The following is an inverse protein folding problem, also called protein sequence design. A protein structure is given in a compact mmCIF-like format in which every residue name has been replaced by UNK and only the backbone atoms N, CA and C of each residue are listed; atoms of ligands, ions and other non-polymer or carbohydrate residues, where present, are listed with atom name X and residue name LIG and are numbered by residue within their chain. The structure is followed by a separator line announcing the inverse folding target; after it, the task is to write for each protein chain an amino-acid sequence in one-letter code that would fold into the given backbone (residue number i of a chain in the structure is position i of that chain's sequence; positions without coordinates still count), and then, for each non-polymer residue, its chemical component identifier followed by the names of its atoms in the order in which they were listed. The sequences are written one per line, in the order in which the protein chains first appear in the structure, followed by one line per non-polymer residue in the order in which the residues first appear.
data_IF_425082381245
#
_entry.id   IF_425082381245
#
_cell.length_a   1.000
_cell.length_b   1.000
_cell.length_c   1.000
_cell.angle_alpha   90.00
_cell.angle_beta   90.00
_cell.angle_gamma   90.00
#
_symmetry.space_group_name_H-M   'P 1'
#
loop_
_entity.id
_entity.type
_entity.pdbx_description
1 polymer ?
#
# COMPACT_ATOMS: atom_id res chain seq x y z
N UNK A 1 -43.07 -67.65 -1.72
CA UNK A 1 -41.56 -67.74 -1.47
C UNK A 1 -40.68 -67.13 -2.68
N UNK A 2 -40.69 -67.42 -3.81
CA UNK A 2 -40.06 -66.78 -5.17
C UNK A 2 -40.71 -65.36 -5.15
N UNK A 3 -42.10 -64.90 -5.09
CA UNK A 3 -41.65 -63.27 -5.04
C UNK A 3 -41.63 -62.59 -4.17
N UNK A 4 -40.55 -62.94 -2.50
CA UNK A 4 -40.55 -62.16 -1.86
C UNK A 4 -38.91 -61.91 -2.19
N UNK A 5 -38.21 -62.54 -2.81
CA UNK A 5 -36.83 -63.08 -3.43
C UNK A 5 -36.59 -61.60 -4.48
N UNK A 6 -37.47 -61.95 -5.70
CA UNK A 6 -37.38 -61.04 -6.42
C UNK A 6 -37.53 -59.70 -6.21
N UNK A 7 -38.09 -58.83 -5.05
CA UNK A 7 -38.74 -58.08 -4.52
C UNK A 7 -37.27 -57.09 -3.57
N UNK A 8 -36.62 -58.28 -2.90
CA UNK A 8 -35.58 -57.74 -2.33
C UNK A 8 -33.79 -57.92 -3.13
N UNK A 9 -33.70 -58.59 -4.28
CA UNK A 9 -33.20 -57.87 -5.61
C UNK A 9 -33.45 -57.21 -6.28
N UNK A 10 -34.67 -56.41 -6.50
CA UNK A 10 -35.05 -55.12 -6.63
C UNK A 10 -34.62 -54.37 -6.01
N UNK A 11 -34.56 -53.93 -5.02
CA UNK A 11 -34.39 -53.16 -3.48
C UNK A 11 -32.78 -53.30 -3.53
N UNK A 12 -31.80 -54.08 -3.87
CA UNK A 12 -30.77 -54.04 -3.66
C UNK A 12 -29.78 -53.40 -4.76
N UNK A 13 -31.06 -53.95 -5.72
CA UNK A 13 -29.83 -53.08 -7.11
C UNK A 13 -30.38 -51.36 -7.01
N UNK A 14 -31.31 -50.96 -6.00
CA UNK A 14 -31.47 -49.35 -6.09
C UNK A 14 -30.74 -48.85 -5.20
N UNK A 15 -30.35 -49.91 -4.04
CA UNK A 15 -29.12 -49.25 -3.05
C UNK A 15 -28.10 -49.60 -3.67
N UNK A 16 -27.82 -50.06 -4.94
CA UNK A 16 -26.98 -50.36 -5.40
C UNK A 16 -26.35 -48.84 -6.67
N UNK A 17 -27.49 -48.99 -7.32
CA UNK A 17 -27.28 -47.55 -8.12
C UNK A 17 -27.71 -46.12 -7.34
N UNK A 18 -27.77 -46.25 -6.37
CA UNK A 18 -28.27 -44.86 -5.45
C UNK A 18 -26.73 -45.04 -4.96
N UNK A 19 -26.03 -46.01 -4.23
CA UNK A 19 -24.63 -45.21 -3.90
C UNK A 19 -23.61 -45.21 -4.92
N UNK A 20 -23.74 -46.56 -5.55
CA UNK A 20 -23.01 -45.57 -6.72
C UNK A 20 -23.01 -44.49 -7.53
N UNK A 21 -24.53 -43.57 -7.94
CA UNK A 21 -24.49 -42.24 -8.43
C UNK A 21 -24.05 -41.06 -6.81
N UNK A 22 -24.39 -41.54 -6.01
CA UNK A 22 -23.50 -40.77 -5.24
C UNK A 22 -21.98 -40.80 -4.92
N UNK A 23 -21.36 -41.94 -5.07
CA UNK A 23 -20.17 -41.74 -5.08
C UNK A 23 -19.28 -41.39 -6.29
N UNK A 24 -20.17 -41.33 -7.48
CA UNK A 24 -19.69 -41.08 -8.82
C UNK A 24 -20.08 -39.38 -8.79
N UNK A 25 -21.42 -38.81 -7.96
CA UNK A 25 -21.31 -37.61 -7.88
C UNK A 25 -20.02 -36.78 -6.96
N UNK A 26 -19.57 -37.23 -5.85
CA UNK A 26 -18.46 -37.31 -5.28
C UNK A 26 -17.25 -36.89 -5.93
N UNK A 27 -17.23 -38.25 -6.53
CA UNK A 27 -15.75 -38.42 -7.36
C UNK A 27 -16.04 -37.04 -8.64
N UNK A 28 -17.23 -36.85 -8.95
CA UNK A 28 -17.22 -35.51 -10.02
C UNK A 28 -17.06 -34.09 -9.14
N UNK A 29 -17.26 -34.09 -8.37
CA UNK A 29 -17.26 -32.63 -7.41
C UNK A 29 -15.80 -32.70 -7.07
N UNK A 30 -15.53 -33.40 -6.24
CA UNK A 30 -13.87 -33.89 -6.42
C UNK A 30 -12.80 -33.65 -7.71
N UNK A 31 -13.41 -33.70 -8.63
CA UNK A 31 -12.55 -33.28 -9.57
C UNK A 31 -12.99 -31.95 -10.37
N UNK A 32 -14.27 -31.28 -10.11
CA UNK A 32 -14.53 -30.18 -10.50
C UNK A 32 -13.52 -29.02 -9.57
N UNK A 33 -13.30 -29.46 -7.79
CA UNK A 33 -12.53 -28.60 -6.99
C UNK A 33 -11.20 -28.51 -7.30
N UNK A 34 -10.75 -29.92 -7.85
CA UNK A 34 -9.61 -30.68 -7.97
C UNK A 34 -8.72 -29.26 -9.61
N UNK A 35 -9.78 -29.22 -9.97
CA UNK A 35 -9.59 -28.37 -11.63
C UNK A 35 -9.42 -27.09 -10.98
N UNK A 36 -10.25 -26.75 -10.41
CA UNK A 36 -10.63 -25.24 -10.05
C UNK A 36 -9.34 -24.93 -9.02
N UNK A 37 -8.58 -25.88 -8.05
CA UNK A 37 -7.66 -25.65 -7.21
C UNK A 37 -6.20 -25.75 -8.26
N UNK A 38 -5.84 -26.47 -9.45
CA UNK A 38 -4.85 -26.96 -10.23
C UNK A 38 -4.83 -25.33 -11.01
N UNK A 39 -6.01 -24.62 -11.46
CA UNK A 39 -6.04 -23.87 -12.23
C UNK A 39 -5.23 -22.34 -11.37
N UNK A 40 -6.14 -22.09 -10.24
CA UNK A 40 -5.23 -21.49 -9.11
C UNK A 40 -4.06 -20.90 -9.13
N UNK A 41 -3.65 -22.73 -8.91
CA UNK A 41 -2.22 -23.13 -8.40
C UNK A 41 -1.28 -22.55 -9.49
N UNK A 42 -1.72 -23.03 -10.70
CA UNK A 42 -0.98 -22.71 -11.82
C UNK A 42 -0.41 -20.91 -12.50
N UNK A 43 -1.99 -20.05 -11.86
CA UNK A 43 -1.54 -18.88 -12.05
C UNK A 43 -0.79 -18.33 -11.02
N UNK A 44 -0.39 -18.67 -9.86
CA UNK A 44 0.86 -18.53 -8.71
C UNK A 44 2.35 -17.48 -9.43
N UNK A 45 2.70 -18.53 -10.71
CA UNK A 45 3.92 -18.09 -11.08
C UNK A 45 4.32 -16.33 -11.08
N UNK A 46 5.04 -15.69 -10.41
CA UNK A 46 4.98 -14.49 -10.89
C UNK A 46 5.17 -13.82 -12.12
N UNK A 47 4.63 -13.36 -13.11
CA UNK A 47 5.09 -12.69 -14.50
C UNK A 47 4.56 -11.17 -14.69
N UNK A 48 3.80 -10.64 -13.85
CA UNK A 48 3.62 -9.28 -14.53
C UNK A 48 4.15 -8.55 -13.08
N UNK A 49 4.18 -7.41 -13.13
CA UNK A 49 4.74 -6.25 -11.63
C UNK A 49 4.05 -4.80 -12.00
N UNK A 50 2.74 -4.65 -11.22
CA UNK A 50 1.81 -3.60 -11.37
C UNK A 50 2.38 -2.62 -10.38
N UNK A 51 2.33 -1.43 -10.56
CA UNK A 51 2.12 -0.03 -9.67
C UNK A 51 1.35 0.39 -9.38
N UNK A 52 0.72 0.83 -8.18
CA UNK A 52 -0.96 1.65 -8.29
C UNK A 52 -0.25 2.91 -7.63
N UNK A 53 -0.54 3.85 -8.11
CA UNK A 53 -0.42 5.48 -7.59
C UNK A 53 -1.77 6.02 -7.27
N UNK A 54 -2.14 6.12 -5.47
CA UNK A 54 -3.18 6.91 -5.15
C UNK A 54 -3.56 8.28 -5.67
N UNK A 55 -4.29 8.95 -6.27
CA UNK A 55 -4.10 9.95 -6.98
C UNK A 55 -3.88 11.25 -5.70
N UNK A 56 -4.22 11.46 -4.48
CA UNK A 56 -5.16 12.51 -4.20
C UNK A 56 -3.58 12.46 -2.99
N UNK A 57 -3.07 12.14 -3.06
CA UNK A 57 -1.45 11.81 -2.02
C UNK A 57 -0.30 11.46 -2.68
N UNK A 58 -0.52 10.73 -3.54
CA UNK A 58 0.78 10.20 -4.98
C UNK A 58 1.52 9.06 -4.16
N UNK A 59 0.86 8.54 -2.49
CA UNK A 59 0.94 7.29 -2.02
C UNK A 59 1.21 5.69 -3.34
N UNK A 60 2.05 4.81 -3.02
CA UNK A 60 2.61 4.13 -4.52
C UNK A 60 2.61 2.60 -3.39
N UNK A 61 2.21 1.69 -4.55
CA UNK A 61 2.47 0.44 -3.37
C UNK A 61 2.92 -0.36 -5.12
N UNK A 62 3.75 -1.32 -4.96
CA UNK A 62 3.97 -2.35 -6.34
C UNK A 62 3.98 -3.89 -5.17
N UNK A 63 3.41 -4.49 -6.50
CA UNK A 63 3.43 -5.85 -6.33
C UNK A 63 3.58 -6.25 -7.82
N UNK A 64 3.91 -8.08 -7.44
CA UNK A 64 4.04 -9.13 -8.38
C UNK A 64 2.97 -10.12 -8.48
N UNK A 65 2.33 -10.09 -9.56
CA UNK A 65 1.16 -10.68 -9.88
C UNK A 65 1.45 -12.30 -11.05
N UNK A 66 1.35 -12.67 -11.22
CA UNK A 66 0.80 -14.10 -12.10
C UNK A 66 -0.19 -13.64 -12.86
N UNK A 67 -0.19 -14.56 -14.02
CA UNK A 67 -1.17 -14.54 -15.19
C UNK A 67 -2.81 -14.94 -14.80
N UNK A 68 -3.17 -13.41 -14.07
CA UNK A 68 -4.75 -13.16 -14.16
C UNK A 68 -5.43 -12.36 -15.52
N UNK A 69 -6.76 -12.85 -15.64
CA UNK A 69 -7.35 -11.91 -16.55
C UNK A 69 -7.51 -10.05 -16.53
N UNK A 70 -7.66 -9.18 -16.53
CA UNK A 70 -7.75 -7.93 -16.56
C UNK A 70 -8.63 -7.85 -15.19
N UNK A 71 -9.91 -8.31 -15.30
CA UNK A 71 -11.63 -8.67 -14.79
C UNK A 71 -10.58 -8.96 -13.02
N UNK A 72 -10.33 -10.21 -13.02
CA UNK A 72 -9.35 -10.54 -12.00
C UNK A 72 -7.86 -9.96 -11.44
N UNK A 73 -6.92 -9.27 -12.50
CA UNK A 73 -6.10 -8.87 -11.44
C UNK A 73 -7.00 -6.99 -11.08
N UNK A 74 -8.16 -6.82 -11.46
CA UNK A 74 -8.53 -5.22 -10.92
C UNK A 74 -8.60 -5.49 -9.78
N UNK A 75 -9.73 -7.03 -9.60
CA UNK A 75 -10.49 -7.12 -7.93
C UNK A 75 -9.13 -7.63 -7.19
N UNK A 76 -8.30 -8.06 -7.04
CA UNK A 76 -6.83 -8.45 -6.83
C UNK A 76 -6.41 -7.09 -5.97
N UNK A 77 -5.79 -6.18 -7.11
CA UNK A 77 -5.47 -5.33 -6.94
C UNK A 77 -6.56 -3.66 -5.84
N UNK A 78 -7.62 -4.26 -6.21
CA UNK A 78 -8.79 -3.34 -5.09
C UNK A 78 -8.33 -4.38 -3.61
N UNK A 79 -8.33 -5.32 -3.56
CA UNK A 79 -8.37 -6.21 -2.27
C UNK A 79 -6.90 -5.70 -1.60
N UNK A 80 -5.91 -5.77 -2.24
CA UNK A 80 -4.89 -5.43 -1.70
C UNK A 80 -5.08 -3.64 -1.41
N UNK A 81 -5.02 -3.09 -1.82
CA UNK A 81 -5.72 -1.50 -2.06
C UNK A 81 -6.28 -0.84 -0.78
N UNK A 82 -7.09 -2.25 -0.26
CA UNK A 82 -7.99 -1.55 0.61
C UNK A 82 -7.25 -2.44 2.08
N UNK A 83 -6.36 -3.24 1.93
CA UNK A 83 -5.21 -4.10 3.16
C UNK A 83 -4.67 -3.04 3.26
N UNK A 84 -3.79 -3.31 2.58
CA UNK A 84 -2.44 -2.74 2.65
C UNK A 84 -2.13 -0.65 2.17
N UNK A 85 -2.97 -0.23 2.15
CA UNK A 85 -2.88 1.37 1.63
C UNK A 85 -3.48 1.69 2.55
N UNK A 86 -2.23 3.17 3.26
CA UNK A 86 -3.23 3.38 4.71
C UNK A 86 -4.23 4.51 4.32
N UNK A 87 -5.40 4.73 5.13
CA UNK A 87 -6.46 5.35 5.37
C UNK A 87 -6.07 6.81 4.90
N UNK A 88 -6.35 7.56 3.57
CA UNK A 88 -6.32 8.88 3.69
C UNK A 88 -7.07 9.62 3.87
N UNK A 89 -6.32 10.80 5.09
CA UNK A 89 -7.65 11.33 5.74
C UNK A 89 -6.96 13.06 5.06
N UNK A 90 -8.12 13.16 4.06
CA UNK A 90 -7.53 15.13 3.62
C UNK A 90 -7.18 15.94 4.51
N UNK A 91 -8.07 15.79 5.84
CA UNK A 91 -7.32 16.62 6.97
C UNK A 91 -6.64 16.42 7.39
N UNK A 92 -5.57 15.85 7.38
CA UNK A 92 -4.05 15.88 8.01
C UNK A 92 -3.18 16.52 7.14
N UNK A 93 -2.99 16.76 5.83
CA UNK A 93 -2.68 17.32 5.09
C UNK A 93 -2.98 18.74 5.19
N UNK A 94 -3.80 19.44 5.71
CA UNK A 94 -4.14 20.75 5.88
C UNK A 94 -4.00 20.79 7.45
N UNK A 95 -3.48 19.99 8.25
CA UNK A 95 -2.85 20.34 8.98
C UNK A 95 -1.66 20.92 8.99
N UNK A 96 -1.75 22.49 9.98
CA UNK A 96 -0.72 22.97 10.15
C UNK A 96 0.75 21.96 10.41
N UNK A 97 1.72 22.26 10.08
CA UNK A 97 2.93 21.18 10.23
C UNK A 97 2.93 21.74 11.59
N UNK A 98 2.95 20.50 12.64
CA UNK A 98 2.98 20.53 14.07
C UNK A 98 4.63 20.95 14.07
N UNK A 99 5.50 21.64 13.95
CA UNK A 99 6.89 22.05 13.88
C UNK A 99 7.13 21.06 15.58
N UNK A 100 7.98 20.19 14.88
CA UNK A 100 8.22 19.56 16.31
C UNK A 100 9.13 20.70 17.74
N UNK A 101 8.14 20.97 18.51
CA UNK A 101 9.25 22.44 19.45
C UNK A 101 10.07 20.89 19.77
N UNK A 102 11.35 21.86 20.02
CA UNK A 102 11.68 20.95 21.11
C UNK A 102 11.24 20.94 22.02
N UNK A 103 11.76 19.74 23.37
CA UNK A 103 10.92 19.70 24.89
C UNK A 103 12.05 20.93 25.45
N UNK A 104 11.47 22.23 25.39
CA UNK A 104 12.43 23.19 26.07
C UNK A 104 11.13 24.37 26.65
N UNK A 105 10.96 23.52 28.12
CA UNK A 105 10.43 24.86 28.88
C UNK A 105 9.41 26.01 28.37
N UNK A 106 7.87 25.73 28.95
CA UNK A 106 7.23 26.76 29.56
C UNK A 106 5.86 26.79 28.51
N UNK A 107 4.25 27.02 29.57
CA UNK A 107 3.55 27.44 28.52
C UNK A 107 2.91 27.23 27.71
N UNK A 108 1.81 26.28 27.50
CA UNK A 108 0.42 26.11 27.53
C UNK A 108 0.08 27.62 26.48
N UNK A 109 0.05 26.99 25.24
CA UNK A 109 -1.12 27.40 24.01
C UNK A 109 -0.30 27.52 23.09
N UNK A 110 -1.12 26.24 22.09
CA UNK A 110 -0.60 26.17 20.71
C UNK A 110 -1.27 25.06 19.98
N UNK A 111 -2.65 24.81 20.36
CA UNK A 111 -4.10 24.93 20.02
C UNK A 111 -5.24 25.78 20.00
N UNK A 112 -5.36 25.56 18.28
CA UNK A 112 -6.34 26.86 18.06
C UNK A 112 -7.29 26.22 18.40
N UNK A 113 -8.04 26.57 19.17
CA UNK A 113 -9.21 25.99 20.21
C UNK A 113 -9.42 27.34 20.60
N UNK A 114 -10.42 28.17 20.12
CA UNK A 114 -10.28 29.27 21.02
C UNK A 114 -11.74 28.93 22.25
N UNK A 115 -10.74 29.64 23.33
CA UNK A 115 -11.09 29.20 24.89
C UNK A 115 -12.15 30.53 25.40
N UNK A 116 -13.47 30.39 25.69
CA UNK A 116 -14.28 31.38 26.09
C UNK A 116 -14.11 31.11 27.84
N UNK A 117 -13.55 31.77 28.43
CA UNK A 117 -13.72 31.84 29.73
C UNK A 117 -15.18 32.72 30.19
N UNK A 118 -15.94 32.33 30.69
CA UNK A 118 -17.39 32.92 31.24
C UNK A 118 -17.34 33.30 32.47
N UNK A 119 -16.27 32.92 33.06
CA UNK A 119 -16.41 33.62 34.47
C UNK A 119 -15.34 34.79 34.81
N UNK A 120 -16.70 36.03 35.01
CA UNK A 120 -15.60 37.24 35.42
C UNK A 120 -14.69 37.67 36.45
N UNK A 121 -14.01 38.92 35.88
CA UNK A 121 -14.06 39.92 36.41
C UNK A 121 -13.13 40.95 36.19
N UNK A 122 -13.26 41.95 36.57
CA UNK A 122 -13.03 43.38 35.42
C UNK A 122 -11.26 43.70 35.57
N UNK A 123 -10.22 42.97 34.61
CA UNK A 123 -9.06 44.23 34.03
C UNK A 123 -9.00 45.02 32.95
N UNK A 124 -8.97 46.24 33.04
CA UNK A 124 -8.73 47.03 32.04
C UNK A 124 -7.54 46.67 31.16
N UNK A 125 -7.97 46.09 29.85
CA UNK A 125 -7.49 46.20 28.29
C UNK A 125 -7.68 46.55 27.41
N UNK A 126 -7.28 48.02 27.03
CA UNK A 126 -7.25 48.56 25.58
C UNK A 126 -7.65 47.76 24.42
N UNK A 127 -9.02 48.00 23.60
CA UNK A 127 -9.34 47.43 22.30
C UNK A 127 -7.95 47.91 21.48
N UNK A 128 -6.34 47.65 21.36
CA UNK A 128 -5.16 48.16 20.13
C UNK A 128 -5.27 46.67 19.55
N UNK A 129 -5.83 46.79 18.15
CA UNK A 129 -5.41 46.17 17.30
C UNK A 129 -5.91 44.96 16.61
N UNK A 130 -6.87 45.75 15.60
CA UNK A 130 -7.57 44.78 14.56
C UNK A 130 -6.54 43.65 13.63
N UNK A 131 -6.70 42.56 13.92
CA UNK A 131 -6.15 42.03 13.29
C UNK A 131 -6.79 41.11 12.62
N UNK A 132 -8.06 41.08 12.18
CA UNK A 132 -8.59 40.22 11.30
C UNK A 132 -8.33 40.77 10.05
N UNK A 133 -7.39 39.72 9.84
CA UNK A 133 -7.13 39.75 8.34
C UNK A 133 -5.29 38.89 8.26
N UNK A 134 -5.46 37.58 8.35
CA UNK A 134 -4.05 36.59 7.78
C UNK A 134 -4.77 35.10 7.62
N UNK A 135 -6.58 35.34 7.24
CA UNK A 135 -7.47 34.34 6.97
C UNK A 135 -7.46 34.18 5.40
N UNK A 136 -6.25 34.27 4.28
CA UNK A 136 -6.83 34.56 3.30
C UNK A 136 -5.48 34.74 2.61
N UNK A 137 -4.99 33.63 1.72
CA UNK A 137 -4.18 34.10 0.44
C UNK A 137 -2.92 33.85 1.10
N UNK A 138 -1.74 32.94 1.22
CA UNK A 138 -0.92 32.85 -0.20
C UNK A 138 -0.77 31.60 -0.49
N UNK A 139 -1.12 31.85 -1.70
CA UNK A 139 -0.99 30.92 -2.82
C UNK A 139 0.44 30.42 -3.18
N UNK A 140 1.08 31.65 -2.72
CA UNK A 140 2.64 31.61 -3.56
C UNK A 140 3.02 30.43 -2.49
N UNK A 141 2.80 30.64 -0.88
CA UNK A 141 3.79 29.98 -0.15
C UNK A 141 3.86 28.60 -0.50
N UNK A 142 2.49 27.98 -0.71
CA UNK A 142 2.77 26.65 -0.99
C UNK A 142 3.55 26.41 -1.99
N UNK A 143 3.89 27.33 -3.19
CA UNK A 143 4.32 27.33 -4.16
C UNK A 143 6.00 27.57 -3.95
N UNK A 144 6.29 27.95 -2.77
CA UNK A 144 7.50 28.27 -2.34
C UNK A 144 8.23 27.01 -1.80
N UNK A 145 7.46 26.58 -1.06
CA UNK A 145 7.92 25.17 -0.33
C UNK A 145 7.76 23.63 -1.35
N UNK A 146 6.92 24.08 -2.28
CA UNK A 146 6.89 22.64 -2.73
C UNK A 146 8.61 22.78 -4.44
N UNK A 147 8.29 24.37 -4.53
CA UNK A 147 9.87 24.75 -5.69
C UNK A 147 11.03 23.93 -4.55
N UNK A 148 11.39 24.36 -3.09
CA UNK A 148 11.61 23.93 -2.44
C UNK A 148 12.45 22.82 -2.03
N UNK A 149 11.13 22.20 -2.17
CA UNK A 149 10.89 20.84 -2.02
C UNK A 149 11.70 19.74 -3.23
N UNK A 150 11.22 20.49 -4.19
CA UNK A 150 11.95 19.80 -5.69
C UNK A 150 13.54 20.41 -5.21
N UNK A 151 14.02 21.55 -5.31
CA UNK A 151 14.95 22.13 -5.17
C UNK A 151 16.20 20.96 -4.45
N UNK A 152 15.42 19.97 -3.14
CA UNK A 152 16.21 19.61 -2.00
C UNK A 152 16.68 18.06 -2.74
N UNK A 153 15.21 17.39 -2.91
CA UNK A 153 15.26 16.46 -3.69
C UNK A 153 16.25 15.72 -5.28
N UNK A 154 16.12 17.21 -5.87
CA UNK A 154 17.36 17.04 -6.68
C UNK A 154 18.29 17.60 -6.74
N UNK A 155 18.99 17.88 -5.32
CA UNK A 155 19.87 17.95 -5.17
C UNK A 155 20.50 16.81 -4.27
N UNK A 156 19.96 15.97 -3.39
CA UNK A 156 19.83 14.58 -2.61
C UNK A 156 19.95 13.60 -4.21
N UNK A 157 19.56 13.78 -5.04
CA UNK A 157 19.26 12.92 -6.12
C UNK A 157 21.22 13.17 -6.83
N UNK A 158 21.02 14.15 -7.30
CA UNK A 158 22.36 14.50 -7.94
C UNK A 158 23.71 14.28 -7.00
N UNK A 159 23.09 14.34 -5.40
CA UNK A 159 24.53 14.18 -4.53
C UNK A 159 25.10 12.15 -4.31
N UNK A 160 23.37 11.71 -4.75
CA UNK A 160 24.28 10.09 -5.01
C UNK A 160 23.88 9.83 -5.78
N UNK A 161 24.06 10.13 -7.26
CA UNK A 161 24.65 9.68 -8.21
C UNK A 161 25.81 9.99 -8.64
N UNK A 162 26.36 11.34 -8.00
CA UNK A 162 27.67 11.79 -8.05
C UNK A 162 28.45 10.72 -7.15
N UNK A 163 28.07 10.61 -5.65
CA UNK A 163 28.64 9.26 -5.25
C UNK A 163 28.53 8.19 -5.46
N UNK A 164 27.37 7.59 -6.81
CA UNK A 164 27.95 6.27 -6.99
C UNK A 164 28.36 6.22 -8.30
N UNK A 165 28.85 7.39 -8.98
CA UNK A 165 29.90 7.44 -10.06
C UNK A 165 30.90 7.83 -9.69
N UNK A 166 31.36 8.60 -8.10
CA UNK A 166 32.87 7.93 -7.22
C UNK A 166 33.33 6.70 -7.40
N UNK A 167 32.02 5.97 -6.54
CA UNK A 167 32.32 4.92 -5.96
C UNK A 167 32.40 3.36 -7.17
N UNK A 168 32.09 3.82 -8.33
CA UNK A 168 32.36 3.07 -9.11
C UNK A 168 33.14 3.20 -10.15
N UNK A 169 34.29 4.49 -10.28
CA UNK A 169 35.58 5.05 -10.86
C UNK A 169 36.74 4.88 -9.85
N UNK A 170 35.98 4.37 -8.66
CA UNK A 170 37.30 4.03 -7.65
C UNK A 170 37.54 2.74 -7.71
N UNK A 171 36.03 1.82 -7.57
CA UNK A 171 36.31 0.35 -7.79
C UNK A 171 37.22 0.36 -9.27
N UNK A 172 36.76 0.75 -9.88
CA UNK A 172 37.64 0.74 -11.70
C UNK A 172 39.20 0.79 -11.52
N UNK A 173 39.49 1.86 -11.06
CA UNK A 173 40.74 1.87 -10.60
C UNK A 173 41.71 0.90 -9.46
N UNK A 174 40.78 0.46 -8.82
CA UNK A 174 41.20 -0.68 -7.70
C UNK A 174 41.43 -2.16 -8.80
N UNK A 175 41.02 -2.25 -9.95
CA UNK A 175 40.59 -3.30 -10.58
C UNK A 175 41.47 -3.47 -12.06
N UNK A 176 42.01 -1.90 -12.40
CA UNK A 176 43.36 -1.42 -13.12
C UNK A 176 44.75 -1.41 -12.54
N UNK A 177 44.70 -1.30 -10.97
CA UNK A 177 45.69 -1.56 -9.85
C UNK A 177 46.27 -3.02 -9.88
N UNK A 178 45.10 -3.62 -9.87
CA UNK A 178 45.16 -5.43 -9.29
C UNK A 178 45.03 -5.93 -10.62
N UNK A 179 44.84 -5.61 -11.89
CA UNK A 179 45.02 -6.02 -13.59
C UNK A 179 46.74 -6.30 -13.97
N UNK A 180 47.89 -4.58 -12.94
CA UNK A 180 48.76 -4.58 -12.80
C UNK A 180 49.70 -5.27 -12.52
N UNK A 181 49.30 -5.82 -11.32
CA UNK A 181 50.28 -6.96 -10.14
C UNK A 181 50.17 -8.65 -10.60
N UNK A 182 49.35 -8.74 -11.69
CA UNK A 182 49.53 -10.29 -12.37
C UNK A 182 50.19 -10.08 -14.08
N UNK A 183 51.35 -9.48 -14.07
CA UNK A 183 52.41 -9.76 -15.09
C UNK A 183 53.12 -11.14 -14.48
N UNK A 184 52.84 -12.19 -14.28
CA UNK A 184 53.87 -13.33 -14.25
C UNK A 184 55.51 -13.00 -14.74
N UNK A 185 56.07 -13.30 -13.63
CA UNK A 185 57.27 -14.04 -14.08
C UNK A 185 57.13 -14.98 -13.56
#
# INVERSE_FOLDING_TARGET
MLHVRAEEDGDLSIVGATAFAGGLADALLAIHYLGVLLTEVRHIAPQFQVTVVRSPDGMSKQWVMGSFSIQRAAVWVLQNYYTEFPLYNPHLDRMPPIRKRHPSMNNSTATSFKFYDFDGISSTFTPSGGRMSRRGSSHNERFYEEHEYERRVRKRRARLVAATEEAFTHIKRLQDEQGKGIKRT
#
